data_IF_951334939855
#
_entry.id   IF_951334939855
#
_cell.length_a   1.000
_cell.length_b   1.000
_cell.length_c   1.000
_cell.angle_alpha   90.00
_cell.angle_beta   90.00
_cell.angle_gamma   90.00
#
_symmetry.space_group_name_H-M   'P 1'
#
loop_
_entity.id
_entity.type
_entity.pdbx_description
1 polymer ?
#
# COMPACT_ATOMS: atom_id res chain seq x y z
N UNK A 1 0.81 -17.70 -40.48
CA UNK A 1 -0.38 -17.09 -39.97
C UNK A 1 -0.08 -16.09 -39.10
N UNK A 2 -0.08 -14.75 -38.98
CA UNK A 2 0.68 -13.89 -38.86
C UNK A 2 -0.41 -12.75 -37.77
N UNK A 3 -0.27 -13.01 -36.51
CA UNK A 3 -0.91 -11.92 -35.37
C UNK A 3 -0.53 -10.55 -35.65
N UNK A 4 -0.53 -9.45 -35.69
CA UNK A 4 -0.48 -8.21 -35.22
C UNK A 4 -0.82 -7.68 -34.10
N UNK A 5 0.14 -6.63 -33.41
CA UNK A 5 0.26 -6.35 -32.38
C UNK A 5 -0.66 -4.83 -32.30
N UNK A 6 -1.81 -4.79 -31.95
CA UNK A 6 -2.59 -3.69 -31.47
C UNK A 6 -2.15 -2.49 -30.41
N UNK A 7 -1.45 -1.60 -30.87
CA UNK A 7 -1.03 -0.61 -29.94
C UNK A 7 -2.15 0.30 -29.54
N UNK A 8 -2.65 0.82 -28.52
CA UNK A 8 -3.28 1.61 -28.29
C UNK A 8 -2.37 3.16 -27.93
N UNK A 9 -2.45 3.94 -28.42
CA UNK A 9 -2.61 5.55 -28.04
C UNK A 9 -2.91 6.11 -26.84
N UNK A 10 -1.50 6.30 -25.97
CA UNK A 10 -1.86 6.73 -24.62
C UNK A 10 -1.65 8.54 -24.96
N UNK A 11 -2.90 8.88 -24.83
CA UNK A 11 -3.09 10.39 -24.74
C UNK A 11 -2.06 11.09 -23.56
N UNK A 12 -1.42 12.06 -24.31
CA UNK A 12 -0.55 13.05 -23.39
C UNK A 12 -1.07 13.81 -22.09
N UNK A 13 -1.28 13.27 -20.68
CA UNK A 13 -1.82 13.92 -19.91
C UNK A 13 -0.72 14.72 -19.26
N UNK A 14 -1.10 16.00 -19.43
CA UNK A 14 0.18 16.52 -18.88
C UNK A 14 0.43 16.65 -16.94
N UNK A 15 1.69 15.94 -16.92
CA UNK A 15 1.61 15.79 -15.41
C UNK A 15 1.79 17.52 -15.03
N UNK A 16 1.24 17.89 -14.00
CA UNK A 16 1.03 19.01 -13.36
C UNK A 16 2.62 18.88 -12.40
N UNK A 17 3.17 19.75 -11.79
CA UNK A 17 4.54 19.32 -11.17
C UNK A 17 3.74 19.05 -9.87
N UNK A 18 4.14 17.62 -9.16
CA UNK A 18 3.89 17.61 -8.03
C UNK A 18 5.02 17.92 -7.19
N UNK A 19 4.11 19.04 -6.13
CA UNK A 19 4.80 19.90 -5.34
C UNK A 19 5.57 19.02 -4.10
N UNK A 20 7.09 18.83 -4.69
CA UNK A 20 7.97 18.81 -3.99
C UNK A 20 8.06 17.71 -2.57
N UNK A 21 9.20 16.74 -3.20
CA UNK A 21 9.29 15.93 -2.22
C UNK A 21 10.41 16.11 -0.74
N UNK A 22 10.36 17.51 -0.98
CA UNK A 22 11.40 18.17 0.88
C UNK A 22 10.38 19.88 0.84
N UNK A 23 10.07 18.99 1.80
CA UNK A 23 9.47 20.11 2.94
C UNK A 23 8.37 19.21 3.96
N UNK A 24 9.30 18.37 4.47
CA UNK A 24 8.48 17.39 5.64
C UNK A 24 9.18 17.99 6.95
N UNK A 25 8.62 19.25 7.85
CA UNK A 25 9.12 20.02 8.82
C UNK A 25 9.78 19.26 10.30
N UNK A 26 9.19 17.56 10.56
CA UNK A 26 9.21 16.85 11.08
C UNK A 26 9.48 15.21 10.42
N UNK A 27 10.87 15.31 9.87
CA UNK A 27 10.84 13.43 9.70
C UNK A 27 10.76 12.98 10.71
N UNK A 28 9.25 12.61 11.19
CA UNK A 28 9.22 11.73 11.79
C UNK A 28 8.93 10.08 10.87
N UNK A 29 10.21 9.69 11.17
CA UNK A 29 10.53 8.37 9.94
C UNK A 29 9.17 7.65 10.18
N UNK A 30 9.33 7.67 9.10
CA UNK A 30 7.77 6.21 8.60
C UNK A 30 7.72 4.84 9.58
N UNK A 31 6.67 4.61 10.36
CA UNK A 31 6.34 3.46 10.78
C UNK A 31 6.50 2.34 10.46
N UNK A 32 7.76 1.25 10.41
CA UNK A 32 7.68 -0.03 9.95
C UNK A 32 7.00 -1.07 10.16
N UNK A 33 6.12 -0.89 11.35
CA UNK A 33 5.38 -1.93 11.85
C UNK A 33 4.05 -1.08 12.40
N UNK A 34 3.14 -1.84 12.64
CA UNK A 34 1.57 -1.12 13.16
C UNK A 34 1.87 -0.87 14.39
N UNK A 35 2.72 -1.47 15.55
CA UNK A 35 2.87 -1.02 16.83
C UNK A 35 3.51 0.55 16.87
N UNK A 36 4.44 0.80 15.94
CA UNK A 36 5.71 1.81 15.90
C UNK A 36 4.44 3.04 15.37
N UNK A 37 3.48 2.76 14.53
CA UNK A 37 2.43 3.84 14.02
C UNK A 37 1.69 4.06 14.87
N UNK A 38 1.12 3.22 15.62
CA UNK A 38 0.67 3.08 16.82
C UNK A 38 1.18 3.89 18.54
N UNK A 39 2.56 3.99 18.86
CA UNK A 39 2.93 4.51 19.31
C UNK A 39 3.54 6.06 18.74
N UNK A 40 3.29 6.28 17.87
CA UNK A 40 3.64 7.80 17.16
C UNK A 40 2.35 9.20 17.89
N UNK A 41 2.75 9.98 17.47
CA UNK A 41 1.76 11.37 17.85
C UNK A 41 0.59 11.19 17.06
N UNK A 42 1.16 10.79 15.68
CA UNK A 42 -0.19 10.23 14.96
C UNK A 42 -1.10 8.88 14.73
N UNK A 43 -1.02 8.25 16.00
CA UNK A 43 -1.69 7.24 16.29
C UNK A 43 -3.24 7.41 15.95
N UNK A 44 -3.28 8.30 15.53
CA UNK A 44 -5.42 8.29 15.65
C UNK A 44 -5.18 8.15 14.59
N UNK A 45 -4.96 9.39 13.46
CA UNK A 45 -4.83 9.10 11.90
C UNK A 45 -4.41 7.91 11.55
N UNK A 46 -3.62 7.28 11.88
CA UNK A 46 -2.88 5.45 11.66
C UNK A 46 -3.94 4.55 11.69
N UNK A 47 -4.54 4.60 12.94
CA UNK A 47 -5.77 3.73 13.72
C UNK A 47 -6.45 3.98 12.56
N UNK A 48 -7.36 4.86 11.82
CA UNK A 48 -8.19 4.98 11.00
C UNK A 48 -8.10 4.37 9.66
N UNK A 49 -6.55 4.63 9.13
CA UNK A 49 -6.16 4.20 8.21
C UNK A 49 -6.30 3.02 7.98
N UNK A 50 -5.15 2.31 8.68
CA UNK A 50 -5.67 0.45 8.39
C UNK A 50 -6.89 -0.17 8.08
N UNK A 51 -7.96 0.01 9.09
CA UNK A 51 -9.43 -0.61 8.60
C UNK A 51 -10.08 0.33 7.73
N UNK A 52 -9.87 0.87 7.34
CA UNK A 52 -10.54 1.89 5.56
C UNK A 52 -9.70 0.96 4.61
N UNK A 53 -8.87 0.39 4.76
CA UNK A 53 -8.05 0.22 3.51
C UNK A 53 -8.15 -1.28 3.54
N UNK A 54 -8.50 -2.23 4.92
CA UNK A 54 -8.59 -2.99 5.11
C UNK A 54 -10.18 -3.88 4.47
N UNK A 55 -11.48 -3.28 4.81
CA UNK A 55 -12.81 -3.28 4.61
C UNK A 55 -12.58 -2.58 2.81
N UNK A 56 -11.97 -1.93 2.03
CA UNK A 56 -11.40 -1.33 0.64
C UNK A 56 -10.98 -3.14 0.07
N UNK A 57 -10.15 -3.31 0.75
CA UNK A 57 -9.61 -5.09 0.08
C UNK A 57 -10.73 -6.00 -0.35
N UNK A 58 -11.46 -6.40 1.62
CA UNK A 58 -13.02 -6.97 1.13
C UNK A 58 -13.84 -7.06 0.06
N UNK A 59 -14.23 -5.27 0.07
CA UNK A 59 -15.41 -4.87 -1.09
C UNK A 59 -14.54 -5.38 -2.13
N UNK A 60 -13.31 -5.38 -2.54
CA UNK A 60 -12.84 -6.03 -3.98
C UNK A 60 -12.89 -6.56 -4.08
N UNK A 61 -12.92 -7.57 -2.65
CA UNK A 61 -12.82 -9.66 -3.15
C UNK A 61 -11.69 -9.52 -3.32
N UNK A 62 -10.57 -9.43 -3.57
CA UNK A 62 -8.91 -9.56 -3.87
C UNK A 62 -8.55 -9.95 -2.86
N UNK A 63 -8.78 -9.49 -1.91
CA UNK A 63 -8.44 -10.21 0.05
C UNK A 63 -9.55 -11.16 0.70
N UNK A 64 -8.62 -12.54 1.03
CA UNK A 64 -9.41 -12.66 1.89
C UNK A 64 -8.62 -13.43 3.52
N UNK A 65 -9.34 -13.10 4.68
CA UNK A 65 -8.29 -13.38 5.84
C UNK A 65 -8.40 -15.18 6.04
N UNK A 66 -7.81 -15.82 5.54
CA UNK A 66 -7.31 -17.25 6.18
C UNK A 66 -7.02 -17.50 7.14
N UNK A 67 -8.12 -17.88 8.14
CA UNK A 67 -7.63 -18.31 10.01
C UNK A 67 -7.19 -19.69 9.80
N UNK A 68 -6.87 -20.24 8.74
CA UNK A 68 -6.42 -21.91 8.63
C UNK A 68 -6.13 -21.80 6.94
N UNK A 69 -4.84 -22.27 6.93
CA UNK A 69 -4.27 -22.37 5.34
C UNK A 69 -5.21 -23.91 4.92
N UNK A 70 -5.78 -23.61 4.08
CA UNK A 70 -7.29 -24.42 3.24
C UNK A 70 -5.95 -25.57 2.42
N UNK A 71 -6.46 -27.05 2.88
CA UNK A 71 -5.28 -27.91 1.94
C UNK A 71 -5.05 -27.68 0.40
N UNK A 72 -3.87 -27.50 0.28
CA UNK A 72 -3.10 -27.17 -0.76
C UNK A 72 -2.90 -26.16 -1.00
N UNK A 73 -3.59 -24.51 -0.13
CA UNK A 73 -3.38 -23.75 -0.99
C UNK A 73 -2.26 -22.90 -0.08
N UNK A 74 -1.39 -22.60 -1.09
CA UNK A 74 -0.14 -20.85 -0.62
C UNK A 74 -0.84 -20.33 0.23
N UNK A 75 -0.64 -19.95 1.43
CA UNK A 75 -1.01 -18.75 2.29
C UNK A 75 0.12 -17.86 1.88
N UNK A 76 -0.46 -16.88 1.91
CA UNK A 76 1.19 -15.75 1.73
C UNK A 76 0.88 -14.82 2.40
N UNK A 77 1.96 -14.80 3.35
CA UNK A 77 2.25 -13.78 4.64
C UNK A 77 1.95 -12.12 3.93
N UNK A 78 1.52 -11.30 5.02
CA UNK A 78 1.09 -9.57 4.47
C UNK A 78 1.85 -8.84 5.65
N UNK A 79 2.36 -7.99 5.61
CA UNK A 79 2.44 -6.87 6.07
C UNK A 79 2.12 -5.38 5.87
N UNK A 80 1.57 -5.06 7.23
CA UNK A 80 0.99 -3.12 6.70
C UNK A 80 2.36 -2.53 6.14
N UNK A 81 2.23 -1.80 5.70
CA UNK A 81 2.94 -0.85 5.45
C UNK A 81 2.39 0.97 5.54
N UNK A 82 3.26 2.17 6.35
CA UNK A 82 2.50 3.55 6.55
C UNK A 82 3.19 4.85 5.77
N UNK A 83 2.40 5.43 5.15
CA UNK A 83 3.07 6.48 4.63
C UNK A 83 2.34 7.77 5.45
N UNK A 84 2.60 8.27 5.72
CA UNK A 84 2.38 10.15 6.17
C UNK A 84 2.61 10.72 5.25
N UNK A 85 1.18 11.80 4.90
CA UNK A 85 0.94 12.67 3.88
C UNK A 85 0.55 13.78 5.04
N UNK A 86 1.71 14.84 4.84
CA UNK A 86 2.11 16.25 5.01
C UNK A 86 0.98 16.93 3.97
N UNK A 87 0.45 18.08 4.61
CA UNK A 87 -0.34 19.42 3.47
C UNK A 87 1.43 20.07 2.81
N UNK A 88 0.77 21.20 2.02
CA UNK A 88 2.03 22.17 1.57
C UNK A 88 2.70 22.69 2.74
N UNK A 89 2.56 23.14 3.78
CA UNK A 89 3.11 23.70 5.29
C UNK A 89 4.18 22.24 5.93
N UNK A 90 4.10 21.01 5.67
CA UNK A 90 5.08 20.17 6.17
C UNK A 90 4.04 19.53 7.38
N UNK A 91 2.54 19.54 7.37
CA UNK A 91 2.31 19.66 8.40
C UNK A 91 1.65 18.04 8.48
N UNK A 92 2.02 16.57 8.54
CA UNK A 92 0.89 15.49 8.59
C UNK A 92 -0.52 15.59 8.97
N UNK A 93 -1.23 15.55 7.95
CA UNK A 93 -2.83 15.84 7.89
C UNK A 93 -3.41 13.99 7.66
N UNK A 94 -2.62 13.54 7.21
CA UNK A 94 -3.26 12.22 6.75
C UNK A 94 -2.42 11.05 7.08
N UNK A 95 -2.59 10.06 7.26
CA UNK A 95 -1.86 8.39 7.06
C UNK A 95 -2.99 8.02 6.00
N UNK A 96 -1.41 6.73 5.36
CA UNK A 96 -1.84 5.68 4.39
C UNK A 96 -1.59 4.19 4.83
N UNK A 97 -2.29 3.71 5.10
CA UNK A 97 -1.98 2.14 5.72
C UNK A 97 -1.82 1.44 4.02
N UNK A 98 -1.45 0.58 3.82
CA UNK A 98 -1.58 -0.46 2.62
C UNK A 98 -1.09 -1.80 3.34
N UNK A 99 -1.75 -3.11 3.04
CA UNK A 99 -1.52 -4.44 3.35
C UNK A 99 -0.96 -5.04 1.66
N UNK A 100 0.29 -5.22 2.38
CA UNK A 100 1.67 -5.75 1.12
C UNK A 100 1.57 -7.29 1.59
N UNK A 101 1.85 -7.76 -0.01
CA UNK A 101 1.94 -9.19 0.49
C UNK A 101 3.58 -9.35 0.41
N UNK A 102 4.14 -10.27 1.30
CA UNK A 102 5.54 -10.66 1.96
C UNK A 102 5.61 -12.08 0.92
N UNK A 103 6.09 -11.24 -0.47
CA UNK A 103 6.72 -12.68 -1.64
C UNK A 103 7.64 -13.26 -1.31
N UNK A 104 7.95 -14.16 -0.20
CA UNK A 104 8.98 -15.33 -0.06
C UNK A 104 8.99 -16.62 -0.86
N UNK A 105 7.73 -16.87 -0.71
CA UNK A 105 7.40 -18.23 -1.19
C UNK A 105 6.90 -18.38 -2.76
N UNK A 106 7.84 -17.72 -3.63
CA UNK A 106 7.85 -17.85 -4.97
C UNK A 106 8.83 -19.14 -5.29
N UNK A 107 8.42 -20.05 -6.01
CA UNK A 107 9.11 -21.09 -6.53
C UNK A 107 9.49 -20.69 -7.41
N UNK A 108 10.44 -21.23 -7.65
CA UNK A 108 11.30 -20.42 -9.42
C UNK A 108 10.90 -21.33 -9.99
N UNK A 109 10.63 -21.19 -11.10
CA UNK A 109 9.59 -22.55 -12.64
C UNK A 109 8.72 -22.86 -12.22
N UNK A 110 7.15 -22.93 -12.69
CA UNK A 110 6.34 -23.64 -13.08
C UNK A 110 6.68 -23.77 -14.51
N UNK A 111 7.05 -24.62 -15.37
CA UNK A 111 6.74 -24.95 -17.17
C UNK A 111 5.65 -26.23 -17.01
#
# INVERSE_FOLDING_TARGET
MTVTRVVSRKTDIKSKPHPSAELIQDVETEPGSYREARQSKHAVISDKAMPAEFEGLLRAGTFALAVKAPMGCNVIDARWVYKWKADETGKIVKAKARLVAKAFKQKRGVH
#
